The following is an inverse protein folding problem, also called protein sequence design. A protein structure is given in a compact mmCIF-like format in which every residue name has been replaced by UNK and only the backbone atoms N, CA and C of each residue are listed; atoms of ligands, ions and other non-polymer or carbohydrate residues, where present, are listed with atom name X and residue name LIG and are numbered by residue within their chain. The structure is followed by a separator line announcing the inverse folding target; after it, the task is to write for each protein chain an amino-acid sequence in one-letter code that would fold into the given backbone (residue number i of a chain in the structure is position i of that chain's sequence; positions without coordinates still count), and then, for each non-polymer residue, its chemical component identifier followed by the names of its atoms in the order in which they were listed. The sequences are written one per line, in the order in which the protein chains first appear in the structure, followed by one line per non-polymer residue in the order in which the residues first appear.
data_IF_567281317008
#
_entry.id   IF_567281317008
#
_cell.length_a   1.000
_cell.length_b   1.000
_cell.length_c   1.000
_cell.angle_alpha   90.00
_cell.angle_beta   90.00
_cell.angle_gamma   90.00
#
_symmetry.space_group_name_H-M   'P 1'
#
loop_
_entity.id
_entity.type
_entity.pdbx_description
1 polymer ?
#
# COMPACT_ATOMS: atom_id res chain seq x y z
N UNK A 1 -8.79 3.27 -0.22
CA UNK A 1 -7.33 4.33 0.18
C UNK A 1 -8.36 5.30 1.81
N UNK A 2 -7.20 4.85 3.00
CA UNK A 2 -7.95 6.08 4.26
C UNK A 2 -6.40 5.94 4.52
N UNK A 3 -5.43 5.12 4.88
CA UNK A 3 -4.31 5.31 5.58
C UNK A 3 -3.70 6.28 5.84
N UNK A 4 -3.23 6.61 3.57
CA UNK A 4 -1.81 7.41 4.15
C UNK A 4 -2.13 9.32 4.05
N UNK A 5 -3.60 9.67 4.25
CA UNK A 5 -4.21 11.14 4.65
C UNK A 5 -4.10 11.33 6.21
N UNK A 6 -4.56 9.93 6.90
CA UNK A 6 -4.85 9.28 8.42
C UNK A 6 -3.21 9.92 8.82
N UNK A 7 -2.48 8.91 8.52
CA UNK A 7 -0.84 8.69 9.45
C UNK A 7 -0.41 9.97 8.85
N UNK A 8 -0.86 10.79 7.60
CA UNK A 8 -0.33 12.39 6.93
C UNK A 8 -0.35 13.37 8.41
N UNK A 9 -2.18 13.56 8.56
CA UNK A 9 -1.90 14.00 9.79
C UNK A 9 -1.56 14.63 10.87
N UNK A 10 -1.13 12.73 11.42
CA UNK A 10 -0.94 12.73 12.61
C UNK A 10 0.67 13.29 12.90
N UNK A 11 1.50 12.97 11.59
CA UNK A 11 2.77 12.74 12.02
C UNK A 11 3.78 14.53 11.20
N UNK A 12 2.74 14.78 10.63
CA UNK A 12 3.29 16.21 9.74
C UNK A 12 2.06 17.56 10.12
N UNK A 13 1.05 17.06 10.70
CA UNK A 13 -0.42 17.73 11.08
C UNK A 13 -1.14 18.32 9.73
N UNK A 14 -2.17 19.17 10.40
CA UNK A 14 -3.49 18.48 9.74
C UNK A 14 -3.19 19.91 8.34
N UNK A 15 -2.50 20.15 8.00
CA UNK A 15 -2.11 21.34 7.10
C UNK A 15 -1.09 20.74 6.57
N UNK A 16 -0.45 19.40 6.25
CA UNK A 16 0.43 18.97 5.43
C UNK A 16 0.96 19.04 4.35
N UNK A 17 -0.29 18.88 3.68
CA UNK A 17 -0.64 19.30 2.18
C UNK A 17 -0.05 20.99 1.96
N UNK A 18 -0.06 22.06 2.73
CA UNK A 18 0.58 22.89 2.25
C UNK A 18 2.07 23.26 2.84
N UNK A 19 2.90 22.15 2.72
CA UNK A 19 4.77 21.82 3.12
C UNK A 19 4.84 22.18 1.74
N UNK A 20 6.24 23.01 1.42
CA UNK A 20 6.71 23.46 0.17
C UNK A 20 6.96 21.72 -0.83
N UNK A 21 7.15 21.12 -0.38
CA UNK A 21 7.38 19.35 -0.86
C UNK A 21 6.07 18.85 -1.13
N UNK A 22 5.21 18.94 -0.38
CA UNK A 22 3.60 18.52 -0.66
C UNK A 22 3.11 19.40 -1.32
N UNK A 23 2.84 20.86 -1.77
CA UNK A 23 1.95 21.83 -2.06
C UNK A 23 1.35 21.00 -3.62
N UNK A 24 0.85 21.05 -4.39
CA UNK A 24 0.82 21.16 -5.84
C UNK A 24 1.24 22.40 -6.03
N UNK A 25 1.52 21.70 -7.65
CA UNK A 25 2.36 22.99 -8.27
C UNK A 25 1.42 23.99 -9.05
N UNK A 26 0.04 23.02 -9.05
CA UNK A 26 -0.92 23.54 -9.79
C UNK A 26 -1.93 24.66 -8.87
N UNK A 27 -2.91 25.44 -9.80
CA UNK A 27 -3.49 26.55 -8.64
C UNK A 27 -4.43 25.42 -8.10
N UNK A 28 -4.94 25.32 -6.40
CA UNK A 28 -5.98 24.42 -5.87
C UNK A 28 -6.68 25.68 -5.27
N UNK A 29 -8.04 25.52 -5.72
CA UNK A 29 -9.18 26.32 -4.86
C UNK A 29 -10.07 25.23 -4.23
N UNK A 30 -9.80 25.66 -2.90
CA UNK A 30 -10.83 24.60 -1.78
C UNK A 30 -11.36 25.69 -1.17
N UNK A 31 -12.22 26.58 -1.08
CA UNK A 31 -12.65 27.67 -0.66
C UNK A 31 -13.65 26.86 0.72
N UNK A 32 -13.38 26.00 0.89
CA UNK A 32 -14.42 25.01 1.91
C UNK A 32 -13.99 24.44 2.94
N UNK A 33 -12.08 24.51 2.76
CA UNK A 33 -10.99 23.83 3.80
C UNK A 33 -10.37 25.04 4.23
N UNK A 34 -10.15 25.29 5.56
CA UNK A 34 -9.75 26.16 6.52
C UNK A 34 -9.28 25.85 7.86
N UNK A 35 -8.47 26.91 8.33
CA UNK A 35 -8.33 26.82 9.49
C UNK A 35 -7.11 25.42 9.33
N UNK A 36 -7.11 25.04 10.64
CA UNK A 36 -5.89 23.73 11.27
C UNK A 36 -4.88 24.72 11.96
N UNK A 37 -4.40 24.05 12.30
CA UNK A 37 -2.47 24.15 12.99
C UNK A 37 -1.47 24.30 12.13
N UNK A 38 -1.27 25.47 11.99
CA UNK A 38 0.04 25.49 11.11
C UNK A 38 -0.63 25.75 10.09
N UNK A 39 -1.52 26.72 9.70
CA UNK A 39 -2.09 27.22 8.15
C UNK A 39 -1.02 28.40 7.68
N UNK A 40 -0.51 28.03 6.80
CA UNK A 40 0.85 28.85 6.30
C UNK A 40 0.47 29.79 4.83
N UNK A 41 -0.67 29.50 5.01
CA UNK A 41 -2.13 29.89 3.44
C UNK A 41 -2.13 31.49 4.59
N UNK A 42 -3.04 32.49 3.42
CA UNK A 42 -3.89 33.38 3.44
C UNK A 42 -5.23 32.84 3.92
N UNK A 43 -5.86 31.26 4.17
CA UNK A 43 -6.66 31.07 4.86
C UNK A 43 -8.33 31.41 3.60
N UNK A 44 -7.84 31.91 2.46
CA UNK A 44 -8.73 32.30 1.51
C UNK A 44 -10.18 34.14 2.33
N UNK A 45 -9.07 34.06 3.11
CA UNK A 45 -9.58 35.47 3.75
C UNK A 45 -11.19 35.86 4.02
N UNK A 46 -11.89 36.04 3.04
CA UNK A 46 -13.51 36.77 3.51
C UNK A 46 -14.17 35.86 2.43
N UNK A 47 -13.05 34.96 1.67
CA UNK A 47 -14.21 34.15 0.51
C UNK A 47 -15.26 33.37 1.82
N UNK A 48 -16.53 32.91 1.13
CA UNK A 48 -17.57 31.87 1.30
C UNK A 48 -16.65 30.76 1.82
N UNK A 49 -17.03 30.24 2.91
CA UNK A 49 -16.40 28.86 3.53
C UNK A 49 -17.16 27.35 3.17
N UNK A 50 -18.36 27.81 2.19
CA UNK A 50 -19.36 26.69 1.80
C UNK A 50 -19.81 26.61 0.50
N UNK A 51 -20.08 25.42 -0.21
CA UNK A 51 -20.38 25.04 -1.37
C UNK A 51 -21.50 25.73 -1.75
N UNK A 52 -21.51 26.03 -2.96
CA UNK A 52 -22.97 27.00 -3.78
C UNK A 52 -23.15 28.17 -3.23
N UNK A 53 -22.64 28.91 -2.58
CA UNK A 53 -22.79 30.40 -2.42
C UNK A 53 -23.22 31.07 -3.30
N UNK A 54 -24.19 31.64 -3.04
CA UNK A 54 -24.74 33.05 -3.73
C UNK A 54 -23.46 34.23 -3.91
N UNK A 55 -22.53 34.46 -2.84
CA UNK A 55 -21.45 35.50 -2.99
C UNK A 55 -20.46 35.32 -3.38
N UNK A 56 -20.25 34.58 -4.18
CA UNK A 56 -19.28 33.95 -5.28
C UNK A 56 -19.25 32.54 -5.45
N UNK A 57 -20.10 32.21 -7.13
CA UNK A 57 -20.37 31.20 -7.38
C UNK A 57 -18.84 30.59 -7.43
N UNK A 58 -19.21 29.22 -7.50
CA UNK A 58 -17.60 28.13 -7.89
C UNK A 58 -18.13 27.71 -8.88
N UNK A 59 -17.04 27.49 -9.65
CA UNK A 59 -17.56 27.09 -10.96
C UNK A 59 -16.41 25.43 -10.91
N UNK A 60 -17.23 24.16 -10.78
CA UNK A 60 -16.82 23.05 -10.75
C UNK A 60 -16.55 22.77 -12.00
N UNK A 61 -15.75 22.11 -12.18
CA UNK A 61 -15.10 21.78 -13.33
C UNK A 61 -15.81 20.06 -14.04
N UNK A 62 -16.65 20.06 -14.87
CA UNK A 62 -17.35 18.87 -15.17
C UNK A 62 -18.83 18.98 -14.55
N UNK A 63 -19.56 18.08 -15.40
CA UNK A 63 -21.07 18.54 -15.14
C UNK A 63 -21.56 18.18 -13.54
N UNK A 64 -21.83 18.33 -12.81
CA UNK A 64 -22.79 18.65 -11.91
C UNK A 64 -22.63 16.90 -10.83
N UNK A 65 -22.08 16.89 -9.53
CA UNK A 65 -22.11 16.10 -8.87
C UNK A 65 -21.11 15.29 -8.33
N UNK A 66 -21.09 14.21 -7.56
CA UNK A 66 -20.07 13.21 -7.18
C UNK A 66 -20.13 12.44 -8.86
N UNK A 67 -20.01 11.92 -9.94
CA UNK A 67 -20.72 11.76 -9.99
C UNK A 67 -20.46 11.37 -11.86
N UNK A 68 -19.75 12.68 -12.41
CA UNK A 68 -19.22 12.79 -13.42
C UNK A 68 -18.42 12.04 -14.09
N UNK A 69 -17.73 10.88 -13.32
CA UNK A 69 -16.41 10.15 -13.44
C UNK A 69 -17.20 9.23 -13.31
N UNK A 70 -18.64 8.47 -13.85
CA UNK A 70 -19.05 7.44 -14.47
C UNK A 70 -18.79 7.21 -15.49
N UNK A 71 -17.86 6.83 -15.92
CA UNK A 71 -16.89 5.90 -16.98
C UNK A 71 -18.39 4.55 -16.74
N UNK A 72 -19.25 3.93 -17.53
CA UNK A 72 -20.22 2.76 -17.03
C UNK A 72 -19.02 1.46 -16.66
N UNK A 73 -18.08 1.59 -17.41
CA UNK A 73 -16.75 0.52 -16.70
C UNK A 73 -16.26 0.33 -15.60
N UNK A 74 -16.35 1.13 -14.80
CA UNK A 74 -15.73 1.42 -13.50
C UNK A 74 -16.71 1.17 -12.65
N UNK A 75 -18.21 1.42 -12.73
CA UNK A 75 -19.71 1.22 -11.79
C UNK A 75 -20.35 -0.14 -11.99
N UNK A 76 -19.63 -0.86 -11.15
CA UNK A 76 -20.02 -2.45 -11.30
C UNK A 76 -20.53 -2.83 -9.31
N UNK A 77 -22.20 -3.09 -9.86
CA UNK A 77 -22.58 -3.67 -8.66
C UNK A 77 -22.57 -4.92 -8.53
N UNK A 78 -21.89 -5.17 -7.11
CA UNK A 78 -21.58 -6.48 -6.59
C UNK A 78 -22.30 -6.79 -5.69
N UNK A 79 -22.68 -8.36 -6.62
CA UNK A 79 -23.84 -8.80 -5.63
C UNK A 79 -23.12 -9.33 -4.17
N UNK A 80 -23.96 -9.77 -3.19
CA UNK A 80 -23.55 -10.14 -2.20
C UNK A 80 -24.03 -9.16 -0.98
N UNK A 81 -23.50 -10.38 0.72
CA UNK A 81 -23.71 -9.97 1.74
C UNK A 81 -22.70 -8.73 2.13
N UNK A 82 -23.21 -7.74 2.97
CA UNK A 82 -21.57 -7.41 3.54
C UNK A 82 -21.21 -8.51 4.64
N UNK A 83 -19.73 -8.60 4.95
CA UNK A 83 -19.11 -9.73 5.83
C UNK A 83 -17.76 -9.18 6.13
N UNK A 84 -17.04 -9.86 6.79
CA UNK A 84 -16.25 -9.87 7.55
C UNK A 84 -15.66 -10.85 6.67
N UNK A 85 -14.47 -10.75 5.57
CA UNK A 85 -14.39 -11.79 4.72
C UNK A 85 -12.81 -12.01 5.08
N UNK A 86 -12.49 -13.24 4.90
CA UNK A 86 -10.50 -13.64 5.52
C UNK A 86 -10.23 -14.37 4.33
N UNK A 87 -9.47 -14.60 3.64
CA UNK A 87 -8.81 -15.87 3.03
C UNK A 87 -8.09 -16.59 3.33
N UNK A 88 -7.98 -17.24 2.72
CA UNK A 88 -7.18 -18.73 3.46
C UNK A 88 -6.09 -18.69 2.30
N UNK A 89 -5.14 -19.26 3.19
CA UNK A 89 -3.45 -19.99 2.52
C UNK A 89 -4.09 -20.74 1.67
N UNK A 90 -4.55 -20.72 -0.33
CA UNK A 90 -4.38 -22.07 -0.91
C UNK A 90 -3.21 -22.44 -1.77
N UNK A 91 -2.94 -23.37 -2.45
CA UNK A 91 -1.89 -23.69 -3.33
C UNK A 91 -1.52 -22.33 -4.40
N UNK A 92 -2.32 -21.49 -5.06
CA UNK A 92 -2.87 -20.40 -5.69
C UNK A 92 -1.31 -19.52 -5.52
N UNK A 93 -1.60 -19.35 -3.99
CA UNK A 93 -0.66 -18.24 -3.14
C UNK A 93 1.29 -18.60 -3.49
N UNK A 94 1.11 -19.77 -3.59
CA UNK A 94 2.31 -20.33 -4.06
C UNK A 94 3.18 -20.35 -5.17
N UNK A 95 1.99 -20.14 -6.33
CA UNK A 95 2.38 -20.46 -7.99
C UNK A 95 3.38 -19.23 -8.45
N UNK A 96 3.35 -18.06 -8.07
CA UNK A 96 3.92 -16.88 -8.27
C UNK A 96 5.15 -17.41 -7.80
N UNK A 97 5.39 -17.32 -6.66
CA UNK A 97 6.48 -17.60 -5.82
C UNK A 97 7.46 -18.59 -6.48
N UNK A 98 6.81 -20.07 -7.13
CA UNK A 98 7.30 -20.78 -8.11
C UNK A 98 8.06 -20.50 -9.39
N UNK A 99 7.14 -19.22 -9.88
CA UNK A 99 7.65 -18.91 -11.11
C UNK A 99 9.02 -18.17 -11.16
N UNK A 100 9.17 -17.09 -9.76
CA UNK A 100 9.87 -16.30 -9.39
C UNK A 100 11.21 -17.04 -9.02
N UNK A 101 10.94 -18.08 -8.18
CA UNK A 101 12.54 -19.06 -8.49
C UNK A 101 13.06 -19.44 -9.44
N UNK A 102 11.91 -20.40 -10.12
CA UNK A 102 12.17 -20.92 -11.59
C UNK A 102 12.95 -19.38 -12.48
N UNK A 103 12.69 -18.18 -12.65
CA UNK A 103 12.91 -17.16 -12.97
C UNK A 103 14.76 -16.82 -12.64
N UNK A 104 14.89 -16.97 -11.24
CA UNK A 104 16.60 -16.52 -10.40
C UNK A 104 17.06 -17.66 -10.83
N UNK A 105 16.82 -18.80 -11.23
CA UNK A 105 17.79 -20.07 -11.67
C UNK A 105 18.36 -19.71 -13.07
N UNK A 106 17.68 -19.14 -13.61
CA UNK A 106 18.30 -18.37 -15.15
C UNK A 106 19.47 -17.32 -15.05
N UNK A 107 19.58 -16.71 -14.09
CA UNK A 107 20.98 -15.61 -13.62
C UNK A 107 21.62 -16.04 -12.74
N UNK A 108 22.77 -16.67 -13.44
CA UNK A 108 23.85 -17.44 -12.13
C UNK A 108 24.27 -16.76 -11.07
N UNK A 109 23.89 -17.21 -9.88
CA UNK A 109 24.39 -16.62 -8.57
C UNK A 109 23.31 -16.25 -7.72
N UNK A 110 21.86 -16.08 -9.09
CA UNK A 110 20.78 -15.58 -7.75
C UNK A 110 20.18 -16.26 -7.16
N UNK A 111 20.09 -17.61 -7.21
CA UNK A 111 19.33 -18.57 -6.56
C UNK A 111 20.41 -18.80 -5.12
N UNK A 112 21.80 -18.74 -5.37
CA UNK A 112 22.52 -19.05 -3.86
C UNK A 112 22.71 -17.67 -2.98
N UNK A 113 22.15 -16.33 -3.64
CA UNK A 113 21.96 -15.06 -2.85
C UNK A 113 20.54 -15.44 -2.40
N UNK A 114 19.91 -15.35 -2.94
CA UNK A 114 18.49 -16.03 -2.13
C UNK A 114 18.85 -16.74 -0.86
N UNK A 115 19.59 -18.12 -0.75
CA UNK A 115 19.60 -18.79 -0.02
C UNK A 115 20.51 -18.30 1.55
N UNK A 116 21.43 -17.72 0.83
CA UNK A 116 22.76 -17.06 1.70
C UNK A 116 21.71 -16.02 2.37
N UNK A 117 21.15 -14.97 2.08
CA UNK A 117 20.51 -13.97 2.76
C UNK A 117 19.14 -14.95 3.48
N UNK A 118 18.53 -15.34 2.90
CA UNK A 118 17.56 -16.20 3.87
C UNK A 118 18.22 -16.59 5.01
N UNK A 119 19.14 -17.53 4.94
CA UNK A 119 19.49 -18.71 5.85
C UNK A 119 20.67 -17.72 7.01
N UNK A 120 21.11 -16.42 6.95
CA UNK A 120 21.62 -15.71 7.14
C UNK A 120 21.00 -14.86 8.52
N UNK A 121 19.42 -14.35 7.67
CA UNK A 121 18.83 -13.82 8.87
C UNK A 121 17.34 -15.12 9.42
N UNK A 122 17.23 -15.96 8.65
CA UNK A 122 16.54 -16.96 9.68
C UNK A 122 17.25 -17.73 10.86
N UNK A 123 19.03 -17.92 10.58
CA UNK A 123 19.44 -18.48 11.41
C UNK A 123 19.46 -18.21 12.96
N UNK A 124 19.06 -17.26 13.39
CA UNK A 124 18.82 -15.95 14.85
C UNK A 124 17.47 -16.61 15.22
N UNK A 125 16.14 -17.51 14.69
CA UNK A 125 15.04 -17.36 15.14
C UNK A 125 15.51 -18.84 15.74
N UNK A 126 13.95 -19.26 16.26
CA UNK A 126 13.83 -20.26 17.27
C UNK A 126 14.03 -21.44 16.17
N UNK A 127 14.07 -22.90 16.79
CA UNK A 127 13.99 -23.77 15.60
C UNK A 127 12.35 -24.18 15.61
N UNK A 128 11.63 -23.87 15.86
CA UNK A 128 9.99 -23.50 15.55
C UNK A 128 9.85 -22.73 14.44
N UNK A 129 10.46 -21.42 14.51
CA UNK A 129 10.64 -20.59 12.83
C UNK A 129 11.66 -21.39 12.17
N UNK A 130 11.97 -21.54 11.92
CA UNK A 130 13.26 -22.32 11.51
C UNK A 130 12.35 -23.35 10.68
N UNK A 131 11.63 -24.39 11.08
CA UNK A 131 10.58 -25.35 10.71
C UNK A 131 9.36 -24.88 10.15
N UNK A 132 8.64 -23.87 10.66
CA UNK A 132 7.21 -22.89 9.64
C UNK A 132 8.01 -22.69 8.96
N UNK A 133 9.21 -21.80 8.14
CA UNK A 133 9.47 -21.41 7.34
C UNK A 133 10.10 -22.04 6.25
N UNK A 134 10.51 -23.67 6.33
CA UNK A 134 11.19 -23.96 5.45
C UNK A 134 9.78 -25.12 4.88
N UNK A 135 9.00 -25.55 5.82
CA UNK A 135 7.53 -25.84 5.08
C UNK A 135 7.23 -24.86 4.22
N UNK A 136 7.02 -23.45 4.59
CA UNK A 136 6.64 -22.40 3.49
C UNK A 136 7.44 -22.33 2.12
N UNK A 137 8.70 -22.71 2.44
CA UNK A 137 9.97 -22.34 1.09
C UNK A 137 9.41 -24.47 0.16
N UNK A 138 8.85 -25.27 0.79
CA UNK A 138 8.75 -26.35 0.74
C UNK A 138 7.87 -26.17 -0.48
N UNK A 139 6.65 -25.54 0.24
CA UNK A 139 5.30 -25.33 -1.31
C UNK A 139 5.53 -24.76 -2.39
N UNK A 140 6.82 -24.25 -1.65
CA UNK A 140 7.58 -23.12 -3.47
C UNK A 140 8.34 -23.90 -3.77
N UNK A 141 9.13 -24.48 -3.87
CA UNK A 141 10.37 -25.50 -4.36
C UNK A 141 11.48 -26.07 -2.76
N UNK A 142 11.34 -27.83 -3.41
CA UNK A 142 11.66 -28.23 -2.32
C UNK A 142 13.51 -28.48 -2.37
N UNK A 143 13.82 -27.81 -3.23
CA UNK A 143 15.25 -28.26 -4.08
C UNK A 143 15.95 -26.55 -2.99
N UNK A 144 15.09 -25.82 -3.33
CA UNK A 144 15.00 -23.98 -2.92
C UNK A 144 15.23 -24.27 -1.18
N UNK A 145 14.53 -25.00 -0.82
CA UNK A 145 14.03 -25.44 1.19
C UNK A 145 15.02 -25.94 1.80
N UNK A 146 15.76 -27.70 1.03
CA UNK A 146 16.78 -28.13 1.15
C UNK A 146 17.94 -27.03 1.03
N UNK A 147 18.50 -26.32 0.25
CA UNK A 147 19.41 -25.58 0.12
C UNK A 147 19.34 -24.30 1.58
N UNK A 148 18.23 -23.84 1.68
CA UNK A 148 18.02 -23.45 3.16
C UNK A 148 18.13 -23.85 4.37
N UNK A 149 17.94 -24.86 4.17
CA UNK A 149 17.91 -25.56 5.59
C UNK A 149 20.01 -26.16 5.37
N UNK A 150 20.21 -26.73 4.51
CA UNK A 150 21.54 -26.96 4.84
C UNK A 150 22.91 -25.46 4.82
N UNK A 151 22.19 -24.57 4.66
CA UNK A 151 22.71 -23.01 5.37
C UNK A 151 22.43 -23.02 6.48
N UNK A 152 21.24 -23.27 7.22
CA UNK A 152 21.01 -22.78 8.64
C UNK A 152 22.03 -23.27 9.21
N UNK A 153 22.38 -22.38 10.66
CA UNK A 153 23.12 -23.11 11.86
C UNK A 153 22.50 -24.55 12.43
N UNK A 154 23.22 -25.02 13.24
CA UNK A 154 22.95 -26.50 13.77
C UNK A 154 21.52 -25.51 15.09
N UNK A 155 20.50 -26.46 15.30
CA UNK A 155 19.54 -26.28 16.39
C UNK A 155 20.24 -25.97 17.39
N UNK A 156 20.57 -25.22 18.15
CA UNK A 156 20.68 -25.29 19.60
C UNK A 156 19.38 -25.73 20.36
#
# INVERSE_FOLDING_TARGET
MFAYPDAARYRLGVNYQHLPCNRPVCPVYNPYQRDGFMNATENYGSDPNYVRSSLKPIAFKGNVGASSFVADKHQQWLAGAVNSYTSEIADDDFVQARAFCDLLSEQEGQQEHLVSNVAGHLGSASPSMHQGALDMFERVDPVLAQKIKSALPPAN
#
